data_IF_862903001512
#
_entry.id   IF_862903001512
#
_cell.length_a   1.000
_cell.length_b   1.000
_cell.length_c   1.000
_cell.angle_alpha   90.00
_cell.angle_beta   90.00
_cell.angle_gamma   90.00
#
_symmetry.space_group_name_H-M   'P 1'
#
loop_
_entity.id
_entity.type
_entity.pdbx_description
1 polymer ?
#
# COMPACT_ATOMS: atom_id res chain seq x y z
N UNK A 1 1.68 35.98 5.27
CA UNK A 1 0.10 36.33 5.35
C UNK A 1 -0.44 34.52 4.92
N UNK A 2 -1.25 34.53 5.71
CA UNK A 2 -1.82 33.21 5.62
C UNK A 2 -2.89 33.69 4.37
N UNK A 3 -2.87 33.44 3.25
CA UNK A 3 -4.06 33.59 2.37
C UNK A 3 -5.40 32.86 2.89
N UNK A 4 -6.65 33.28 2.99
CA UNK A 4 -7.87 33.47 3.29
C UNK A 4 -7.96 32.31 2.22
N UNK A 5 -8.32 30.95 2.41
CA UNK A 5 -8.92 30.22 1.82
C UNK A 5 -10.38 30.47 1.29
N UNK A 6 -10.75 30.44 0.12
CA UNK A 6 -12.13 30.74 -0.38
C UNK A 6 -12.85 29.77 0.42
N UNK A 7 -14.31 30.01 0.21
CA UNK A 7 -15.20 28.95 0.97
C UNK A 7 -15.46 27.34 0.40
N UNK A 8 -15.12 27.70 -1.06
CA UNK A 8 -15.28 26.70 -1.73
C UNK A 8 -14.24 25.69 -1.49
N UNK A 9 -13.15 25.40 -0.80
CA UNK A 9 -11.75 25.34 -0.38
C UNK A 9 -12.07 24.56 0.54
N UNK A 10 -12.78 24.98 1.55
CA UNK A 10 -12.84 24.80 3.26
C UNK A 10 -14.23 23.30 2.73
N UNK A 11 -15.06 23.40 1.81
CA UNK A 11 -15.96 22.71 1.12
C UNK A 11 -15.06 21.29 0.59
N UNK A 12 -14.38 21.95 0.03
CA UNK A 12 -13.24 20.64 -0.88
C UNK A 12 -12.35 20.05 0.46
N UNK A 13 -11.97 20.30 1.14
CA UNK A 13 -10.67 20.13 1.99
C UNK A 13 -11.38 18.78 3.01
N UNK A 14 -12.65 19.03 3.77
CA UNK A 14 -13.85 18.74 4.64
C UNK A 14 -14.15 17.27 3.53
N UNK A 15 -14.86 17.03 2.50
CA UNK A 15 -15.17 16.39 1.42
C UNK A 15 -14.03 15.42 1.60
N UNK A 16 -12.49 15.69 1.22
CA UNK A 16 -11.34 14.70 1.27
C UNK A 16 -11.39 14.26 2.92
N UNK A 17 -11.26 14.46 3.65
CA UNK A 17 -10.87 14.11 5.13
C UNK A 17 -11.74 13.19 5.34
N UNK A 18 -13.55 13.11 4.61
CA UNK A 18 -14.55 12.55 4.76
C UNK A 18 -14.46 11.51 4.39
N UNK A 19 -13.72 11.14 3.10
CA UNK A 19 -13.42 10.24 1.82
C UNK A 19 -12.09 9.63 2.88
N UNK A 20 -10.93 9.96 3.45
CA UNK A 20 -10.17 9.54 3.73
C UNK A 20 -10.21 8.59 5.06
N UNK A 21 -11.35 9.09 6.00
CA UNK A 21 -11.71 8.28 6.61
C UNK A 21 -12.52 7.29 6.18
N UNK A 22 -13.36 7.15 5.27
CA UNK A 22 -14.11 6.14 4.91
C UNK A 22 -13.16 5.17 4.43
N UNK A 23 -11.86 5.49 3.69
CA UNK A 23 -11.07 4.38 2.89
C UNK A 23 -10.57 3.97 4.18
N UNK A 24 -10.06 4.64 5.13
CA UNK A 24 -9.20 3.53 6.24
C UNK A 24 -10.05 2.75 6.81
N UNK A 25 -11.66 2.92 7.45
CA UNK A 25 -12.46 2.43 7.84
C UNK A 25 -13.07 1.01 6.56
N UNK A 26 -12.60 0.98 5.43
CA UNK A 26 -12.79 0.46 4.41
C UNK A 26 -14.50 0.57 4.03
N UNK A 27 -15.22 1.82 4.04
CA UNK A 27 -16.31 2.22 3.89
C UNK A 27 -16.00 2.93 1.75
N UNK A 28 -15.98 1.98 1.25
CA UNK A 28 -15.71 2.18 -0.09
C UNK A 28 -16.94 2.91 -1.02
N UNK A 29 -17.90 2.82 -0.32
CA UNK A 29 -19.05 3.57 -1.54
C UNK A 29 -19.08 4.51 -0.32
N UNK A 30 -19.12 5.27 1.14
CA UNK A 30 -18.79 6.74 1.22
C UNK A 30 -17.59 7.05 1.04
N UNK A 31 -16.74 6.51 0.69
CA UNK A 31 -15.25 7.55 0.55
C UNK A 31 -15.58 7.61 -1.57
N UNK A 32 -16.10 7.23 -1.96
CA UNK A 32 -16.27 7.10 -3.50
C UNK A 32 -17.69 8.10 -3.11
N UNK A 33 -18.78 8.45 -2.63
CA UNK A 33 -19.28 9.82 -3.02
C UNK A 33 -18.40 10.83 -2.66
N UNK A 34 -18.20 10.69 -1.56
CA UNK A 34 -17.53 12.20 -1.06
C UNK A 34 -16.68 12.31 -1.71
N UNK A 35 -15.52 11.77 -2.47
CA UNK A 35 -14.61 12.10 -3.85
C UNK A 35 -15.70 12.41 -5.04
N UNK A 36 -16.71 11.97 -5.21
CA UNK A 36 -17.43 12.14 -6.06
C UNK A 36 -18.10 14.03 -6.26
N UNK A 37 -18.45 14.16 -5.02
CA UNK A 37 -18.78 15.42 -4.31
C UNK A 37 -17.47 16.58 -4.15
N UNK A 38 -16.59 16.10 -4.28
CA UNK A 38 -15.15 16.96 -4.45
C UNK A 38 -14.84 17.16 -5.36
N UNK A 39 -15.09 16.05 -6.55
CA UNK A 39 -14.21 16.77 -8.07
C UNK A 39 -15.26 17.74 -8.69
N UNK A 40 -16.86 17.15 -8.10
CA UNK A 40 -17.57 18.44 -8.84
C UNK A 40 -17.61 19.96 -8.14
N UNK A 41 -16.49 19.91 -7.21
CA UNK A 41 -16.10 21.16 -6.32
C UNK A 41 -15.32 21.95 -7.41
N UNK A 42 -13.94 21.19 -8.71
CA UNK A 42 -13.27 21.59 -9.46
C UNK A 42 -12.04 20.76 -9.39
N UNK A 43 -11.21 20.46 -10.61
CA UNK A 43 -10.48 19.57 -10.84
C UNK A 43 -8.95 19.37 -9.42
N UNK A 44 -9.00 18.35 -9.20
CA UNK A 44 -7.83 18.22 -7.59
C UNK A 44 -7.09 17.18 -7.94
N UNK A 45 -6.04 17.34 -8.02
CA UNK A 45 -4.98 15.83 -8.03
C UNK A 45 -5.03 15.23 -6.56
N UNK A 46 -5.58 15.97 -5.58
CA UNK A 46 -5.49 14.77 -4.35
C UNK A 46 -7.24 14.17 -4.48
N UNK A 47 -7.81 14.70 -5.40
CA UNK A 47 -8.87 13.89 -5.50
C UNK A 47 -9.19 12.69 -6.47
N UNK A 48 -8.23 13.86 -7.44
CA UNK A 48 -7.85 12.09 -8.81
C UNK A 48 -7.45 11.27 -8.22
N UNK A 49 -6.29 11.59 -7.40
CA UNK A 49 -5.36 10.55 -6.44
C UNK A 49 -6.01 9.22 -5.49
N UNK A 50 -6.86 9.79 -5.17
CA UNK A 50 -7.85 9.07 -4.18
C UNK A 50 -8.90 8.38 -4.89
N UNK A 51 -9.51 8.69 -6.16
CA UNK A 51 -10.12 8.04 -7.05
C UNK A 51 -9.54 7.03 -7.36
N UNK A 52 -8.27 7.22 -7.58
CA UNK A 52 -7.55 6.37 -8.34
C UNK A 52 -7.23 4.91 -7.65
N UNK A 53 -7.00 4.92 -6.15
CA UNK A 53 -7.04 4.04 -5.37
C UNK A 53 -8.46 3.35 -5.53
N UNK A 54 -9.47 3.92 -5.44
CA UNK A 54 -10.87 3.55 -5.35
C UNK A 54 -10.87 2.19 -6.61
N UNK A 55 -10.68 2.88 -7.63
CA UNK A 55 -10.81 2.44 -9.03
C UNK A 55 -9.61 0.96 -8.99
N UNK A 56 -8.44 1.25 -8.31
CA UNK A 56 -7.86 -0.09 -8.20
C UNK A 56 -8.35 -1.38 -7.47
N UNK A 57 -8.98 -0.65 -5.98
CA UNK A 57 -9.40 -1.28 -5.11
C UNK A 57 -10.69 -2.11 -5.61
N UNK A 58 -11.35 -1.36 -6.70
CA UNK A 58 -12.86 -1.98 -7.56
C UNK A 58 -12.14 -3.04 -8.54
N UNK A 59 -10.58 -3.14 -9.19
CA UNK A 59 -10.38 -3.93 -10.26
C UNK A 59 -10.06 -3.18 -11.28
N UNK A 60 -10.75 -1.53 -11.53
CA UNK A 60 -10.46 -0.68 -12.24
C UNK A 60 -9.41 -0.67 -12.73
N UNK A 61 -8.15 -1.27 -12.81
CA UNK A 61 -6.95 -0.70 -13.15
C UNK A 61 -6.76 0.05 -14.42
N UNK A 62 -6.95 0.24 -15.67
CA UNK A 62 -7.18 1.08 -16.28
C UNK A 62 -7.64 1.94 -16.36
N UNK A 63 -8.62 2.72 -15.41
CA UNK A 63 -9.52 3.80 -14.91
C UNK A 63 -8.53 4.67 -14.48
N UNK A 64 -7.90 4.00 -13.04
CA UNK A 64 -6.83 4.15 -12.20
C UNK A 64 -6.20 4.82 -12.77
N UNK A 65 -5.24 3.91 -13.62
CA UNK A 65 -3.93 4.87 -14.44
C UNK A 65 -4.33 5.66 -15.50
N UNK A 66 -5.73 6.16 -15.71
CA UNK A 66 -6.05 7.54 -16.47
C UNK A 66 -6.31 8.77 -15.46
N UNK A 67 -6.74 7.84 -14.22
CA UNK A 67 -6.97 9.48 -13.18
C UNK A 67 -5.63 9.53 -12.92
N UNK A 68 -4.61 8.73 -12.42
CA UNK A 68 -2.77 9.04 -11.82
C UNK A 68 -2.23 10.06 -13.09
N UNK A 69 -2.48 9.71 -14.22
CA UNK A 69 -2.19 10.31 -15.16
C UNK A 69 -2.73 11.79 -15.07
N UNK A 70 -4.26 11.67 -15.04
CA UNK A 70 -4.83 13.07 -14.81
C UNK A 70 -4.28 14.06 -13.39
N UNK A 71 -3.98 13.26 -12.42
CA UNK A 71 -3.73 14.26 -11.38
C UNK A 71 -2.12 14.30 -11.42
N UNK A 72 -1.15 14.01 -12.61
CA UNK A 72 0.18 14.04 -12.71
C UNK A 72 -0.02 15.27 -13.24
N UNK A 73 -1.09 15.59 -14.32
CA UNK A 73 -1.26 16.34 -15.50
C UNK A 73 -1.63 18.03 -14.78
N UNK A 74 -1.71 18.37 -13.55
CA UNK A 74 -2.70 19.16 -12.78
C UNK A 74 -1.16 19.29 -11.84
N UNK A 75 -0.29 18.39 -11.25
CA UNK A 75 0.79 18.93 -10.11
C UNK A 75 1.67 17.35 -10.48
N UNK A 76 2.79 17.69 -11.70
CA UNK A 76 3.48 16.39 -11.91
C UNK A 76 5.02 16.26 -10.68
N UNK A 77 4.58 17.47 -9.73
CA UNK A 77 5.58 17.15 -8.29
C UNK A 77 5.11 16.40 -7.49
N UNK A 78 3.93 17.02 -7.44
CA UNK A 78 3.37 15.92 -5.66
C UNK A 78 3.19 14.76 -6.30
N UNK A 79 2.73 14.57 -7.49
CA UNK A 79 1.52 13.39 -8.25
C UNK A 79 2.21 12.96 -9.35
N UNK A 80 3.54 11.99 -8.97
CA UNK A 80 4.77 11.51 -9.93
C UNK A 80 3.62 10.44 -10.63
N UNK A 81 3.99 9.79 -12.01
CA UNK A 81 3.31 8.64 -12.34
C UNK A 81 4.24 7.14 -11.49
N UNK A 82 3.37 6.27 -10.79
CA UNK A 82 3.73 4.98 -10.75
C UNK A 82 4.53 4.08 -11.28
N UNK A 83 5.52 3.61 -10.96
CA UNK A 83 6.25 2.59 -12.14
C UNK A 83 5.76 1.44 -11.91
N UNK A 84 4.70 1.37 -13.25
CA UNK A 84 3.78 0.37 -13.54
C UNK A 84 4.47 -0.50 -14.32
N UNK A 85 4.69 -2.04 -13.76
CA UNK A 85 5.51 -3.18 -14.43
C UNK A 85 4.16 -4.29 -14.81
N UNK A 86 4.28 -4.65 -15.81
CA UNK A 86 4.11 -6.36 -15.78
C UNK A 86 4.21 -7.51 -15.08
N UNK A 87 3.23 -8.09 -14.60
CA UNK A 87 3.66 -9.41 -13.67
C UNK A 87 4.62 -9.72 -13.60
N UNK A 88 5.76 -10.44 -14.94
CA UNK A 88 6.76 -10.66 -15.35
C UNK A 88 8.02 -9.83 -15.09
N UNK A 89 8.15 -8.13 -14.96
CA UNK A 89 8.92 -7.51 -14.40
C UNK A 89 9.03 -7.06 -13.45
N UNK A 90 7.81 -7.19 -12.70
CA UNK A 90 7.41 -7.27 -11.06
C UNK A 90 7.97 -8.26 -10.57
N UNK A 91 7.98 -9.50 -11.02
CA UNK A 91 8.22 -10.87 -10.34
C UNK A 91 9.95 -10.57 -10.51
N UNK A 92 10.67 -9.93 -11.29
CA UNK A 92 12.19 -9.99 -11.66
C UNK A 92 12.38 -8.81 -10.40
N UNK A 93 11.58 -7.58 -10.13
CA UNK A 93 11.95 -6.80 -9.39
C UNK A 93 11.80 -6.96 -8.14
N UNK A 94 10.91 -8.41 -7.34
CA UNK A 94 10.89 -9.25 -6.59
C UNK A 94 12.18 -9.92 -6.26
N UNK A 95 12.34 -10.63 -6.85
CA UNK A 95 14.13 -11.14 -7.45
C UNK A 95 15.00 -10.47 -7.04
N UNK A 96 15.22 -9.01 -7.29
CA UNK A 96 16.10 -8.45 -7.61
C UNK A 96 16.06 -7.89 -5.65
N UNK A 97 15.16 -7.58 -4.98
CA UNK A 97 14.92 -7.19 -3.78
C UNK A 97 15.23 -7.67 -2.68
N UNK A 98 14.48 -9.33 -3.06
CA UNK A 98 15.23 -10.46 -2.29
C UNK A 98 16.76 -10.72 -2.07
N UNK A 99 17.08 -11.06 -3.50
CA UNK A 99 18.99 -10.56 -3.48
C UNK A 99 19.64 -9.87 -2.79
N UNK A 100 19.01 -8.37 -2.58
CA UNK A 100 19.54 -7.41 -1.65
C UNK A 100 19.19 -7.78 -0.21
N UNK A 101 18.23 -8.38 0.24
CA UNK A 101 18.32 -8.85 1.63
C UNK A 101 19.31 -9.18 2.72
N UNK A 102 19.16 -9.20 3.93
CA UNK A 102 20.40 -9.17 4.89
C UNK A 102 20.25 -11.29 4.68
N UNK A 103 21.05 -12.00 4.58
CA UNK A 103 21.30 -13.07 4.70
C UNK A 103 19.56 -14.25 5.41
N UNK A 104 19.41 -14.03 6.91
CA UNK A 104 18.90 -14.26 8.19
C UNK A 104 17.45 -14.17 7.27
N UNK A 105 17.06 -12.95 6.86
CA UNK A 105 15.92 -12.88 6.24
C UNK A 105 15.65 -13.46 4.39
N UNK A 106 17.10 -13.69 4.28
CA UNK A 106 16.51 -14.47 2.52
C UNK A 106 16.49 -16.29 2.96
N UNK A 107 17.21 -16.93 4.45
CA UNK A 107 16.29 -17.70 4.44
C UNK A 107 15.44 -18.05 5.30
N UNK A 108 14.61 -17.34 6.05
CA UNK A 108 13.57 -16.87 6.59
C UNK A 108 12.61 -17.61 5.30
N UNK A 109 12.71 -16.70 3.96
CA UNK A 109 11.79 -16.95 2.95
C UNK A 109 11.33 -18.55 2.72
N UNK A 110 12.14 -19.41 2.87
CA UNK A 110 11.87 -20.85 2.50
C UNK A 110 11.33 -21.37 3.26
N UNK A 111 10.97 -20.73 4.25
CA UNK A 111 9.69 -21.04 5.53
C UNK A 111 8.64 -20.39 4.79
N UNK A 112 8.38 -19.20 4.97
CA UNK A 112 6.92 -18.12 4.06
C UNK A 112 7.01 -18.40 3.23
N UNK A 113 6.16 -18.20 2.18
CA UNK A 113 5.75 -17.78 0.89
C UNK A 113 5.66 -16.36 1.10
N UNK A 114 5.73 -16.13 0.01
CA UNK A 114 5.36 -14.31 -0.53
C UNK A 114 4.06 -14.57 -2.08
N UNK A 115 3.53 -14.16 -1.56
CA UNK A 115 2.56 -14.00 -2.77
C UNK A 115 2.37 -12.54 -2.86
N UNK A 116 1.66 -12.52 -4.67
CA UNK A 116 1.79 -11.08 -5.23
C UNK A 116 0.54 -10.62 -5.39
N UNK A 117 -0.12 -10.56 -4.69
CA UNK A 117 -1.34 -9.43 -5.34
C UNK A 117 -1.76 -7.87 -5.79
N UNK A 118 -2.77 -8.42 -6.71
CA UNK A 118 -2.65 -6.83 -7.43
C UNK A 118 -2.91 -5.86 -6.69
N UNK A 119 -3.72 -5.45 -5.56
CA UNK A 119 -4.17 -4.95 -4.11
C UNK A 119 -4.74 -5.93 -3.36
N UNK A 120 -5.04 -4.89 -1.81
CA UNK A 120 -5.41 -5.41 -0.71
C UNK A 120 -6.91 -6.04 -1.29
N UNK A 121 -7.49 -7.02 -0.36
CA UNK A 121 -8.52 -6.84 -0.47
C UNK A 121 -9.52 -6.77 1.18
N UNK A 122 -10.94 -6.76 1.73
CA UNK A 122 -11.49 -6.46 2.54
C UNK A 122 -11.22 -7.79 3.69
N UNK A 123 -11.41 -8.76 3.15
CA UNK A 123 -11.20 -9.88 3.71
C UNK A 123 -9.68 -10.26 4.29
N UNK A 124 -8.72 -9.85 3.39
CA UNK A 124 -7.33 -10.10 4.12
C UNK A 124 -6.81 -9.13 5.12
N UNK A 125 -7.87 -7.88 4.90
CA UNK A 125 -7.70 -6.75 6.29
C UNK A 125 -8.29 -7.47 7.29
N UNK A 126 -9.00 -8.52 7.45
CA UNK A 126 -9.55 -8.93 8.54
C UNK A 126 -9.98 -7.76 9.35
N UNK A 127 -10.27 -8.05 10.94
CA UNK A 127 -11.04 -7.35 12.12
C UNK A 127 -10.35 -6.10 12.50
N UNK A 128 -9.46 -5.73 12.14
CA UNK A 128 -8.76 -4.21 12.12
C UNK A 128 -8.23 -3.62 10.86
N UNK A 129 -9.32 -2.54 10.30
CA UNK A 129 -9.26 -2.02 9.37
C UNK A 129 -8.34 -0.87 9.44
N UNK A 130 -7.87 -0.38 10.89
CA UNK A 130 -6.80 0.51 10.79
C UNK A 130 -5.24 0.24 10.75
N UNK A 131 -5.21 -1.10 11.19
CA UNK A 131 -3.94 -1.67 10.90
C UNK A 131 -3.77 -2.07 9.00
N UNK A 132 -4.81 -2.38 8.90
CA UNK A 132 -4.55 -2.57 7.63
C UNK A 132 -5.13 -1.96 6.26
N UNK A 133 -5.32 -0.83 5.79
CA UNK A 133 -5.34 0.41 4.97
C UNK A 133 -5.61 -0.14 3.59
N UNK A 134 -6.53 0.52 3.09
CA UNK A 134 -6.20 -0.03 1.68
C UNK A 134 -5.10 0.26 0.83
N UNK A 135 -4.38 0.87 0.82
CA UNK A 135 -3.01 1.52 0.73
C UNK A 135 -2.08 0.79 1.03
N UNK A 136 -2.32 -0.32 1.96
CA UNK A 136 -0.86 -1.26 2.52
C UNK A 136 -0.24 -1.77 0.95
N UNK A 137 1.44 -1.71 1.71
CA UNK A 137 2.22 -2.39 0.70
C UNK A 137 2.17 -3.73 0.72
N UNK A 138 2.04 -4.37 2.21
CA UNK A 138 2.41 -5.72 2.27
C UNK A 138 2.19 -5.92 3.65
N UNK A 139 1.45 -7.52 3.83
CA UNK A 139 0.89 -8.08 4.93
C UNK A 139 1.37 -9.51 5.31
N UNK A 140 1.57 -9.69 6.82
CA UNK A 140 1.94 -10.83 7.39
C UNK A 140 0.60 -11.70 7.79
N UNK A 141 0.34 -12.72 7.10
CA UNK A 141 -0.69 -13.37 7.82
C UNK A 141 -0.14 -15.10 8.29
N UNK A 142 -0.64 -14.87 9.25
CA UNK A 142 -0.53 -16.19 9.75
C UNK A 142 0.24 -15.99 11.54
N UNK A 143 0.70 -17.16 11.96
CA UNK A 143 1.31 -17.15 13.48
C UNK A 143 2.78 -16.83 13.57
N UNK A 144 3.40 -15.75 13.94
CA UNK A 144 5.02 -15.30 14.50
C UNK A 144 5.50 -16.96 14.53
N UNK A 145 6.96 -17.13 14.22
CA UNK A 145 7.26 -18.18 14.43
C UNK A 145 7.57 -18.66 16.00
N UNK A 146 7.46 -17.91 16.48
CA UNK A 146 7.24 -18.06 18.06
C UNK A 146 6.02 -18.86 19.02
N UNK A 147 5.11 -18.06 18.31
CA UNK A 147 3.36 -18.76 18.14
C UNK A 147 3.10 -19.77 18.05
N UNK A 148 3.61 -20.11 16.59
CA UNK A 148 3.60 -21.68 15.88
C UNK A 148 3.91 -22.56 16.54
N UNK A 149 5.10 -22.26 17.49
CA UNK A 149 6.18 -23.09 17.97
C UNK A 149 4.82 -23.59 19.10
N UNK A 150 3.91 -22.59 20.24
CA UNK A 150 3.02 -22.95 21.19
C UNK A 150 1.69 -23.41 20.96
N UNK A 151 1.44 -22.80 19.58
CA UNK A 151 -0.10 -23.15 18.90
C UNK A 151 -0.40 -24.77 18.51
N UNK A 152 0.74 -25.36 18.16
CA UNK A 152 0.28 -27.06 16.95
C UNK A 152 -0.32 -26.88 16.01
N UNK A 153 -0.42 -27.91 15.34
CA UNK A 153 -0.96 -28.45 14.27
C UNK A 153 -2.65 -27.62 13.91
N UNK A 154 -2.37 -26.83 13.98
CA UNK A 154 -3.97 -25.84 14.08
C UNK A 154 -4.16 -24.20 13.28
N UNK A 155 -2.94 -23.99 13.47
CA UNK A 155 -2.40 -22.76 12.74
C UNK A 155 -2.21 -22.94 11.06
N UNK A 156 -2.85 -21.47 10.82
CA UNK A 156 -2.74 -20.79 9.26
C UNK A 156 -1.53 -21.06 9.02
N UNK A 157 -0.72 -21.57 8.29
CA UNK A 157 0.47 -21.23 7.23
C UNK A 157 0.90 -19.78 7.38
N UNK A 158 2.39 -19.42 7.72
CA UNK A 158 2.88 -18.03 7.25
C UNK A 158 2.94 -17.67 6.27
N UNK A 159 2.27 -16.93 5.75
CA UNK A 159 2.78 -16.20 4.26
C UNK A 159 2.77 -14.19 4.04
N UNK A 160 3.62 -13.96 3.31
CA UNK A 160 3.56 -12.86 3.25
C UNK A 160 2.71 -12.40 1.61
N UNK A 161 2.37 -11.15 2.37
CA UNK A 161 1.15 -10.33 0.62
C UNK A 161 2.00 -9.57 0.46
N UNK A 162 2.28 -8.89 -1.15
CA UNK A 162 2.67 -7.86 -1.36
C UNK A 162 1.56 -7.73 -2.42
N UNK A 163 1.50 -6.41 -2.38
CA UNK A 163 -0.01 -5.24 -3.35
C UNK A 163 0.98 -4.62 -4.29
N UNK A 164 1.40 -5.20 -5.19
CA UNK A 164 1.61 -4.56 -6.49
C UNK A 164 1.39 -3.30 -6.54
N UNK A 165 0.20 -3.17 -6.82
CA UNK A 165 -0.02 -1.65 -7.50
C UNK A 165 -0.09 -0.28 -6.35
N UNK A 166 -0.17 -1.27 -5.16
CA UNK A 166 0.31 -0.22 -4.45
C UNK A 166 1.83 0.28 -4.25
N UNK A 167 2.66 -0.57 -4.02
CA UNK A 167 4.25 -0.40 -3.95
C UNK A 167 4.36 0.29 -5.19
N UNK A 168 3.62 -0.40 -6.36
CA UNK A 168 3.76 0.80 -7.73
C UNK A 168 3.77 2.37 -7.41
N UNK A 169 2.11 2.58 -7.08
CA UNK A 169 1.84 4.00 -6.43
C UNK A 169 2.78 4.53 -5.76
N UNK A 170 3.52 4.05 -4.93
CA UNK A 170 4.45 4.65 -3.84
C UNK A 170 5.48 5.07 -4.35
N UNK A 171 6.42 4.01 -5.92
CA UNK A 171 6.99 4.65 -6.49
C UNK A 171 7.55 5.29 -7.63
N UNK A 172 8.39 5.48 -8.24
CA UNK A 172 8.05 6.16 -9.87
C UNK A 172 9.08 5.59 -10.45
N UNK A 173 9.99 4.51 -10.19
CA UNK A 173 10.81 4.24 -11.12
C UNK A 173 11.19 2.17 -10.01
N UNK A 174 11.74 1.99 -11.21
CA UNK A 174 11.89 0.46 -11.14
C UNK A 174 13.06 0.32 -9.72
N UNK A 175 13.78 1.14 -9.92
CA UNK A 175 14.90 1.30 -8.72
C UNK A 175 13.98 1.58 -7.08
N UNK A 176 13.26 2.50 -7.33
CA UNK A 176 12.82 2.66 -5.87
C UNK A 176 11.84 1.88 -5.59
N UNK A 177 11.11 1.25 -6.79
CA UNK A 177 10.16 -0.34 -6.65
C UNK A 177 11.14 -1.31 -5.33
N UNK A 178 12.44 -1.59 -6.58
CA UNK A 178 12.67 -2.77 -5.68
C UNK A 178 13.17 -2.02 -4.63
N UNK A 179 13.78 -0.97 -4.03
CA UNK A 179 14.08 -0.85 -2.43
C UNK A 179 13.23 -0.88 -1.99
N UNK A 180 11.61 -0.22 -2.04
CA UNK A 180 10.49 -0.55 -1.27
C UNK A 180 9.96 -2.02 -1.33
N UNK A 181 9.85 -2.87 -2.50
CA UNK A 181 9.32 -4.29 -1.91
C UNK A 181 10.77 -4.79 -0.94
N UNK A 182 12.27 -4.23 -0.68
CA UNK A 182 12.93 -4.89 0.12
C UNK A 182 12.57 -4.42 1.13
N UNK A 183 12.45 -3.22 1.97
CA UNK A 183 12.15 -2.08 2.91
C UNK A 183 10.47 -2.93 3.59
N UNK A 184 9.54 -3.17 2.38
CA UNK A 184 8.63 -4.07 2.96
C UNK A 184 8.87 -5.24 3.35
N UNK A 185 8.98 -6.51 2.62
CA UNK A 185 9.22 -7.40 3.27
C UNK A 185 10.50 -7.95 3.92
N UNK A 186 11.48 -7.10 4.62
CA UNK A 186 12.04 -6.78 5.56
C UNK A 186 10.90 -6.54 6.64
N UNK A 187 10.06 -5.74 6.82
CA UNK A 187 9.33 -5.18 7.80
C UNK A 187 8.38 -6.20 8.31
N UNK A 188 8.12 -7.28 7.38
CA UNK A 188 7.13 -8.00 7.33
C UNK A 188 7.65 -9.51 8.11
N UNK A 189 9.30 -9.68 7.63
CA UNK A 189 9.77 -10.78 8.43
C UNK A 189 10.23 -10.60 9.77
N UNK A 190 10.60 -9.18 9.70
CA UNK A 190 10.77 -8.94 10.83
C UNK A 190 9.91 -9.25 12.08
N UNK A 191 8.23 -9.06 11.83
CA UNK A 191 7.18 -9.28 12.51
C UNK A 191 6.95 -10.87 12.71
N UNK A 192 7.68 -11.34 11.63
CA UNK A 192 7.27 -13.08 11.81
C UNK A 192 8.13 -13.20 12.53
N UNK A 193 9.64 -12.78 12.55
CA UNK A 193 10.67 -13.47 13.88
C UNK A 193 10.41 -12.64 15.04
N UNK A 194 9.70 -11.88 15.14
CA UNK A 194 9.37 -11.59 16.68
C UNK A 194 9.67 -10.13 17.20
N UNK A 195 10.89 -9.42 15.78
CA UNK A 195 11.27 -8.48 15.82
C UNK A 195 9.78 -7.31 16.69
N UNK A 196 10.26 -6.43 17.03
CA UNK A 196 9.78 -5.03 17.22
C UNK A 196 9.92 -4.01 16.64
N UNK A 197 9.49 -2.96 16.05
CA UNK A 197 9.78 -1.58 15.42
C UNK A 197 10.96 -1.07 16.07
N UNK A 198 11.64 -1.34 17.25
CA UNK A 198 12.89 -0.90 17.82
C UNK A 198 14.18 -1.85 17.56
N UNK A 199 13.63 -2.72 17.42
CA UNK A 199 14.76 -4.23 16.80
C UNK A 199 15.08 -4.10 15.60
N UNK A 200 14.34 -3.51 14.09
CA UNK A 200 14.68 -2.95 13.01
C UNK A 200 15.47 -1.61 12.84
N UNK A 201 15.38 -1.26 13.74
CA UNK A 201 16.72 -0.22 13.76
C UNK A 201 17.94 -0.16 14.32
N UNK A 202 18.03 -0.91 15.03
CA UNK A 202 19.11 -2.03 15.91
C UNK A 202 19.78 -2.62 14.57
N UNK A 203 19.08 -2.98 13.64
CA UNK A 203 19.81 -3.41 12.14
C UNK A 203 20.48 -2.83 11.26
N UNK A 204 20.40 -1.15 11.45
CA UNK A 204 20.64 -0.13 10.74
C UNK A 204 19.77 0.30 9.79
N UNK A 205 18.89 0.50 9.34
CA UNK A 205 17.95 1.05 8.14
C UNK A 205 16.72 1.52 8.40
N UNK A 206 16.94 3.32 9.01
CA UNK A 206 15.71 4.06 8.85
C UNK A 206 16.17 3.95 7.10
#
# INVERSE_FOLDING_TARGET
EAARREPNDEDAELLLVRAEIALREWDLETAREELERAAALGPNPVVLSKQALLADLSGEFGRADRLLRDAHRLDAQNFPLPARLSERDFDRALQDAIAHLPEPFRATLEEVPVIVDPMPTRELAGDDPAATPPDLLGLFLGESRAEAVESGAGALPPSIHLFQRNLERATSTRRELVEQIGVTLFHELAHYLGFDEDGVAELGLE
#
